data_IF_316625100794
#
_entry.id   IF_316625100794
#
_cell.length_a   1.000
_cell.length_b   1.000
_cell.length_c   1.000
_cell.angle_alpha   90.00
_cell.angle_beta   90.00
_cell.angle_gamma   90.00
#
_symmetry.space_group_name_H-M   'P 1'
#
loop_
_entity.id
_entity.type
_entity.pdbx_description
1 polymer ?
#
# COMPACT_ATOMS: atom_id res chain seq x y z
N UNK A 1 -1.99 22.70 -2.83
CA UNK A 1 -3.08 23.21 -2.22
C UNK A 1 -3.52 24.48 -2.28
N UNK A 2 -4.40 25.26 -2.88
CA UNK A 2 -4.47 26.61 -3.63
C UNK A 2 -5.98 26.92 -2.47
N UNK A 3 -6.78 26.03 -2.39
CA UNK A 3 -8.43 26.39 -1.20
C UNK A 3 -7.87 25.17 0.07
N UNK A 4 -8.58 25.86 0.58
CA UNK A 4 -8.81 25.73 2.33
C UNK A 4 -9.99 25.75 3.04
N UNK A 5 -10.86 24.68 3.16
CA UNK A 5 -12.24 24.47 3.36
C UNK A 5 -12.50 25.50 4.58
N UNK A 6 -13.74 26.15 4.52
CA UNK A 6 -13.92 27.07 6.16
C UNK A 6 -15.15 26.19 6.69
N UNK A 7 -15.28 25.50 8.12
CA UNK A 7 -16.43 25.61 8.50
C UNK A 7 -17.51 26.36 8.52
N UNK A 8 -18.82 26.03 7.76
CA UNK A 8 -19.85 27.01 7.57
C UNK A 8 -20.38 27.67 9.22
N UNK A 9 -20.23 27.18 9.94
CA UNK A 9 -20.27 27.26 11.61
C UNK A 9 -19.20 27.89 12.48
N UNK A 10 -18.67 28.81 12.85
CA UNK A 10 -17.69 29.31 13.80
C UNK A 10 -17.81 28.94 15.29
N UNK A 11 -18.89 28.26 15.59
CA UNK A 11 -18.91 28.01 17.08
C UNK A 11 -17.94 26.37 16.88
N UNK A 12 -18.25 25.64 16.04
CA UNK A 12 -17.70 24.38 15.80
C UNK A 12 -16.38 24.01 14.80
N UNK A 13 -15.89 25.16 14.72
CA UNK A 13 -14.62 25.87 13.93
C UNK A 13 -13.29 24.67 14.51
N UNK A 14 -13.27 23.58 14.78
CA UNK A 14 -11.87 22.49 14.94
C UNK A 14 -11.63 22.54 13.41
N UNK A 15 -10.63 23.27 12.82
CA UNK A 15 -9.64 23.09 12.41
C UNK A 15 -9.66 21.41 11.48
N UNK A 16 -10.30 20.66 10.84
CA UNK A 16 -10.27 19.37 10.15
C UNK A 16 -9.56 20.04 8.97
N UNK A 17 -8.37 20.53 8.39
CA UNK A 17 -8.08 20.21 7.28
C UNK A 17 -7.96 19.13 6.59
N UNK A 18 -8.98 18.79 6.69
CA UNK A 18 -8.91 17.27 5.64
C UNK A 18 -8.75 16.97 4.38
N UNK A 19 -7.49 16.27 3.96
CA UNK A 19 -7.62 15.85 2.43
C UNK A 19 -8.47 14.81 2.20
N UNK A 20 -9.29 15.32 1.00
CA UNK A 20 -10.20 14.21 1.07
C UNK A 20 -9.35 13.62 0.10
N UNK A 21 -8.25 12.09 0.31
CA UNK A 21 -7.39 11.19 -0.16
C UNK A 21 -8.63 10.71 -1.38
N UNK A 22 -8.41 10.64 -2.73
CA UNK A 22 -8.91 9.64 -3.74
C UNK A 22 -9.92 10.01 -4.36
N UNK A 23 -10.48 11.66 -4.27
CA UNK A 23 -11.18 12.42 -5.02
C UNK A 23 -10.76 13.75 -5.34
N UNK A 24 -11.17 14.27 -6.73
CA UNK A 24 -11.03 16.09 -7.07
C UNK A 24 -12.44 16.26 -6.44
N UNK A 25 -12.20 16.89 -5.60
CA UNK A 25 -13.14 17.89 -4.69
C UNK A 25 -12.66 19.25 -4.59
N UNK A 26 -13.94 20.15 -5.27
CA UNK A 26 -14.04 21.45 -5.16
C UNK A 26 -15.14 21.92 -4.32
N UNK A 27 -14.25 22.74 -2.87
CA UNK A 27 -15.32 22.90 -1.90
C UNK A 27 -16.26 24.05 -2.20
N UNK A 28 -17.50 23.93 -2.09
CA UNK A 28 -18.66 25.32 -2.18
C UNK A 28 -17.80 26.36 -1.23
N UNK A 29 -17.08 26.68 -0.54
CA UNK A 29 -17.02 27.20 0.70
C UNK A 29 -14.78 27.08 0.72
N UNK A 30 -14.70 28.26 -0.09
CA UNK A 30 -13.10 28.12 -0.15
C UNK A 30 -12.57 29.57 0.90
N UNK A 31 -11.21 29.70 0.95
CA UNK A 31 -10.79 30.82 0.97
C UNK A 31 -9.70 31.18 0.34
N UNK A 32 -9.47 32.39 -0.23
CA UNK A 32 -8.70 32.36 -1.59
C UNK A 32 -7.22 32.54 -0.62
N UNK A 33 -6.16 31.95 -1.86
CA UNK A 33 -4.77 32.07 -1.04
C UNK A 33 -3.86 32.88 -2.48
N UNK A 34 -3.28 34.44 -2.09
CA UNK A 34 -2.34 34.63 -3.14
C UNK A 34 -1.26 33.83 -3.54
N UNK A 35 -1.67 33.52 -4.87
CA UNK A 35 -1.25 32.30 -5.79
C UNK A 35 0.46 32.83 -6.03
N UNK A 36 1.02 33.97 -5.87
CA UNK A 36 2.31 34.79 -5.74
C UNK A 36 3.13 34.24 -4.59
N UNK A 37 2.48 34.20 -3.20
CA UNK A 37 2.95 34.10 -2.41
C UNK A 37 2.95 32.08 -2.61
N UNK A 38 2.26 31.43 -2.60
CA UNK A 38 2.43 30.22 -2.69
C UNK A 38 3.03 29.59 -3.54
N UNK A 39 3.34 29.79 -4.97
CA UNK A 39 4.64 29.97 -5.85
C UNK A 39 5.77 30.04 -4.99
N UNK A 40 5.79 31.62 -4.79
CA UNK A 40 7.36 31.47 -4.08
C UNK A 40 7.47 30.42 -2.47
N UNK A 41 6.61 30.52 -2.03
CA UNK A 41 6.88 28.69 -0.87
C UNK A 41 7.50 27.73 -1.71
N UNK A 42 6.96 27.59 -3.04
CA UNK A 42 7.11 26.48 -3.04
C UNK A 42 8.50 26.39 -3.95
N UNK A 43 8.61 27.64 -4.85
CA UNK A 43 9.57 27.92 -5.56
C UNK A 43 11.37 27.98 -4.18
N UNK A 44 11.05 28.57 -3.19
CA UNK A 44 12.21 28.44 -2.13
C UNK A 44 12.33 26.87 -1.84
N UNK A 45 11.40 26.28 -1.58
CA UNK A 45 11.99 24.66 -1.18
C UNK A 45 11.90 23.97 -2.24
N UNK A 46 12.10 24.06 -3.48
CA UNK A 46 12.64 23.68 -5.15
C UNK A 46 14.09 24.28 -4.98
N UNK A 47 14.52 25.31 -4.34
CA UNK A 47 16.11 25.74 -4.82
C UNK A 47 16.62 25.25 -3.66
N UNK A 48 16.49 24.75 -2.35
CA UNK A 48 16.49 24.68 -0.76
C UNK A 48 17.08 22.92 -1.77
N UNK A 49 15.95 21.99 -2.22
CA UNK A 49 16.30 20.97 -2.41
C UNK A 49 17.15 20.96 -3.59
N UNK A 50 17.44 21.41 -4.63
CA UNK A 50 18.59 21.58 -5.47
C UNK A 50 19.93 21.83 -4.85
N UNK A 51 19.63 22.64 -4.10
CA UNK A 51 21.09 22.87 -3.33
C UNK A 51 22.05 21.65 -2.98
N UNK A 52 21.29 20.90 -2.13
CA UNK A 52 21.33 19.84 -1.32
C UNK A 52 21.79 19.07 -2.42
N UNK A 53 21.08 18.94 -3.90
CA UNK A 53 22.05 17.93 -4.60
C UNK A 53 22.87 18.55 -5.15
N UNK A 54 23.96 19.59 -5.10
CA UNK A 54 24.90 20.12 -5.49
C UNK A 54 25.52 19.29 -5.49
N UNK A 55 26.35 18.76 -6.57
CA UNK A 55 27.40 18.45 -6.88
C UNK A 55 27.44 16.20 -6.88
N UNK A 56 26.13 16.06 -7.02
CA UNK A 56 25.54 14.73 -7.04
C UNK A 56 25.74 14.78 -8.54
N UNK A 57 26.51 14.19 -9.27
CA UNK A 57 26.50 13.46 -10.91
C UNK A 57 25.24 12.94 -11.25
N UNK A 58 24.35 13.99 -11.83
CA UNK A 58 23.14 13.15 -12.37
C UNK A 58 23.38 12.67 -13.61
N UNK A 59 24.29 11.99 -14.09
CA UNK A 59 24.58 11.26 -15.79
C UNK A 59 24.42 9.37 -14.90
N UNK A 60 24.35 9.43 -13.26
CA UNK A 60 23.79 8.41 -13.14
C UNK A 60 22.36 7.61 -13.23
N UNK A 61 21.51 8.78 -12.99
CA UNK A 61 20.15 8.40 -13.14
C UNK A 61 19.35 8.68 -14.57
N UNK A 62 18.62 7.62 -15.32
CA UNK A 62 17.39 7.64 -16.11
C UNK A 62 16.24 7.67 -15.62
N UNK A 63 15.73 8.59 -15.95
CA UNK A 63 14.28 8.78 -16.11
C UNK A 63 13.36 8.53 -17.42
N UNK A 64 12.43 7.52 -17.28
CA UNK A 64 11.44 6.98 -18.23
C UNK A 64 10.09 7.23 -17.81
N UNK A 65 9.12 7.07 -18.80
CA UNK A 65 7.76 7.09 -18.24
C UNK A 65 7.41 5.81 -19.34
N UNK A 66 6.88 4.70 -19.24
CA UNK A 66 6.26 3.67 -19.36
C UNK A 66 5.34 3.18 -18.24
N UNK A 67 4.34 2.39 -19.60
CA UNK A 67 3.48 1.08 -18.40
C UNK A 67 4.59 0.03 -17.84
N UNK A 68 4.46 -0.27 -16.92
CA UNK A 68 5.26 -1.16 -16.21
C UNK A 68 4.72 -2.89 -16.48
N UNK A 69 3.26 -2.97 -17.36
CA UNK A 69 3.35 -4.17 -18.02
C UNK A 69 3.90 -4.30 -19.11
N UNK A 70 4.63 -3.47 -19.67
CA UNK A 70 5.41 -3.29 -20.96
C UNK A 70 6.72 -2.87 -20.71
N UNK A 71 7.57 -3.70 -20.43
CA UNK A 71 8.98 -2.74 -20.15
C UNK A 71 9.58 -3.41 -21.32
N UNK A 72 9.30 -3.61 -22.51
CA UNK A 72 10.19 -3.51 -24.09
C UNK A 72 11.31 -3.08 -24.45
N UNK A 73 11.58 -1.68 -23.62
CA UNK A 73 12.44 -1.04 -24.20
C UNK A 73 14.20 -1.29 -23.06
N UNK A 74 13.29 -2.16 -21.98
CA UNK A 74 14.71 -2.93 -21.04
C UNK A 74 14.69 -4.19 -21.45
N UNK A 75 15.96 -4.20 -21.49
CA UNK A 75 16.10 -6.30 -22.14
C UNK A 75 16.30 -6.97 -20.74
N UNK A 76 16.25 -8.35 -21.41
CA UNK A 76 15.70 -9.25 -20.52
C UNK A 76 16.84 -9.15 -19.25
N UNK A 77 17.08 -9.64 -18.42
CA UNK A 77 18.34 -10.21 -17.51
C UNK A 77 19.23 -9.02 -16.98
N UNK A 78 18.42 -7.97 -17.07
CA UNK A 78 19.80 -6.51 -17.40
C UNK A 78 19.50 -6.06 -15.96
N UNK A 79 18.65 -5.96 -15.11
CA UNK A 79 18.62 -5.25 -13.81
C UNK A 79 18.85 -6.08 -12.55
N UNK A 80 19.87 -5.50 -12.04
CA UNK A 80 20.10 -5.79 -11.03
C UNK A 80 19.16 -5.62 -9.31
N UNK A 81 18.47 -4.92 -9.28
CA UNK A 81 17.44 -4.32 -8.30
C UNK A 81 16.45 -3.51 -8.81
N UNK A 82 15.27 -4.38 -8.05
CA UNK A 82 13.41 -3.87 -8.50
C UNK A 82 12.78 -3.07 -6.93
N UNK A 83 12.85 -2.13 -6.98
CA UNK A 83 11.78 -1.55 -5.76
C UNK A 83 10.45 -0.78 -5.85
N UNK A 84 9.82 -1.60 -5.81
CA UNK A 84 8.27 -0.77 -5.96
C UNK A 84 7.36 -0.57 -4.70
N UNK A 85 6.37 0.33 -5.39
CA UNK A 85 5.23 0.46 -4.25
C UNK A 85 4.03 0.38 -5.32
N UNK A 86 3.85 -0.63 -5.42
CA UNK A 86 2.30 -0.97 -5.80
C UNK A 86 1.03 -0.40 -5.79
N UNK A 87 0.19 -0.06 -6.67
CA UNK A 87 -0.90 0.64 -6.47
C UNK A 87 -2.14 -0.47 -5.37
N UNK A 88 -2.40 0.30 -4.38
CA UNK A 88 -3.41 -0.35 -3.27
C UNK A 88 -4.81 -0.57 -4.07
N UNK A 89 -5.07 -1.34 -4.79
CA UNK A 89 -6.63 -1.70 -5.19
C UNK A 89 -7.36 -0.60 -5.62
N UNK A 90 -8.17 -0.33 -4.48
CA UNK A 90 -8.94 1.10 -4.72
C UNK A 90 -9.08 1.89 -3.76
N UNK A 91 -7.90 2.14 -2.82
CA UNK A 91 -7.14 3.20 -2.14
C UNK A 91 -6.84 4.34 -2.72
N UNK A 92 -6.10 4.48 -3.89
CA UNK A 92 -5.65 5.74 -4.22
C UNK A 92 -6.30 5.89 -5.56
N UNK A 93 -6.40 6.68 -6.46
CA UNK A 93 -6.59 6.75 -7.64
C UNK A 93 -5.58 7.41 -8.25
N UNK A 94 -4.37 7.48 -8.08
CA UNK A 94 -3.54 8.56 -8.98
C UNK A 94 -3.58 9.00 -10.43
N UNK A 95 -4.07 8.48 -11.31
CA UNK A 95 -4.15 8.99 -12.59
C UNK A 95 -5.36 9.89 -12.18
N UNK A 96 -6.27 9.73 -11.71
CA UNK A 96 -7.49 10.63 -11.14
C UNK A 96 -6.81 12.16 -10.76
N UNK A 97 -6.19 11.69 -9.73
CA UNK A 97 -5.38 12.43 -8.65
C UNK A 97 -3.98 13.59 -9.43
N UNK A 98 -3.66 12.57 -10.30
CA UNK A 98 -2.39 13.30 -11.44
C UNK A 98 -3.91 14.38 -12.37
N UNK A 99 -4.92 14.21 -12.49
CA UNK A 99 -5.19 14.61 -13.89
C UNK A 99 -4.75 16.72 -13.93
N UNK A 100 -4.93 16.83 -12.61
CA UNK A 100 -4.56 18.20 -12.83
C UNK A 100 -3.40 18.78 -13.49
N UNK A 101 -2.28 17.82 -13.21
CA UNK A 101 -0.78 17.91 -13.94
C UNK A 101 -0.89 17.61 -15.25
N UNK A 102 -1.37 16.60 -15.05
CA UNK A 102 -1.31 16.08 -16.76
C UNK A 102 -2.37 16.75 -17.64
N UNK A 103 -3.21 17.83 -17.42
CA UNK A 103 -3.64 18.83 -18.34
C UNK A 103 -2.56 19.55 -18.73
N UNK A 104 -1.30 19.66 -17.96
CA UNK A 104 -0.64 21.09 -18.40
C UNK A 104 0.70 20.54 -18.75
N UNK A 105 0.84 19.11 -19.10
CA UNK A 105 1.82 18.60 -19.30
C UNK A 105 1.43 17.57 -20.68
N UNK A 106 2.74 17.61 -21.60
CA UNK A 106 2.06 17.43 -23.14
C UNK A 106 2.14 15.94 -23.17
N UNK A 107 1.76 14.99 -21.79
CA UNK A 107 1.27 13.84 -22.07
C UNK A 107 0.40 13.10 -22.07
N UNK A 108 0.08 12.51 -23.29
CA UNK A 108 -1.62 11.62 -22.75
C UNK A 108 -1.66 10.49 -22.33
N UNK A 109 -2.37 10.35 -20.74
CA UNK A 109 -2.58 9.32 -19.83
C UNK A 109 -3.62 8.29 -20.18
N UNK A 110 -3.56 7.13 -20.42
CA UNK A 110 -4.63 6.29 -20.45
C UNK A 110 -4.94 5.69 -19.23
N UNK A 111 -6.36 6.36 -18.90
CA UNK A 111 -6.78 6.04 -18.00
C UNK A 111 -7.45 4.39 -17.53
N UNK A 112 -7.68 4.28 -18.46
CA UNK A 112 -8.20 2.30 -19.07
C UNK A 112 -6.80 1.81 -18.71
N UNK A 113 -5.51 2.02 -18.59
CA UNK A 113 -4.66 1.08 -18.44
C UNK A 113 -4.35 1.27 -17.09
N UNK A 114 -4.86 2.06 -16.17
CA UNK A 114 -4.56 2.23 -14.72
C UNK A 114 -4.64 0.91 -13.94
N UNK A 115 -3.66 0.44 -13.07
CA UNK A 115 -3.49 -0.98 -12.14
C UNK A 115 -4.76 -0.23 -10.90
N UNK A 116 -5.94 -0.56 -10.85
CA UNK A 116 -6.93 -0.02 -9.83
C UNK A 116 -8.49 -0.48 -9.86
N UNK A 117 -8.70 -0.86 -8.55
CA UNK A 117 -10.30 -1.34 -8.57
C UNK A 117 -10.76 -0.09 -8.52
N UNK A 118 -11.57 0.18 -9.37
CA UNK A 118 -12.38 1.42 -9.69
C UNK A 118 -13.85 0.99 -10.31
N UNK A 119 -14.94 1.13 -9.22
CA UNK A 119 -16.19 0.20 -9.86
C UNK A 119 -16.93 1.36 -11.11
N UNK A 120 -16.85 2.61 -10.35
CA UNK A 120 -17.40 3.91 -11.96
C UNK A 120 -16.81 3.93 -12.86
N UNK A 121 -15.43 3.30 -13.11
CA UNK A 121 -14.81 3.18 -14.20
C UNK A 121 -14.85 1.33 -14.81
N UNK A 122 -15.57 0.97 -14.45
CA UNK A 122 -15.91 -0.65 -14.36
C UNK A 122 -14.98 -1.51 -14.74
N UNK A 123 -13.66 -0.99 -13.32
CA UNK A 123 -12.65 -2.26 -13.09
C UNK A 123 -12.63 -2.83 -11.95
N UNK A 124 -12.76 -3.71 -11.81
CA UNK A 124 -13.38 -5.05 -11.02
C UNK A 124 -11.75 -5.57 -10.62
N UNK A 125 -11.67 -6.22 -9.51
CA UNK A 125 -10.79 -7.08 -9.25
C UNK A 125 -9.90 -7.57 -10.26
N UNK A 126 -10.56 -8.25 -11.22
CA UNK A 126 -10.04 -9.20 -12.17
C UNK A 126 -8.89 -8.65 -13.05
N UNK A 127 -9.74 -7.69 -13.29
CA UNK A 127 -9.06 -6.54 -14.09
C UNK A 127 -7.44 -6.11 -13.08
N UNK A 128 -7.70 -5.55 -12.13
CA UNK A 128 -6.55 -5.55 -10.81
C UNK A 128 -5.46 -6.42 -10.80
N UNK A 129 -5.65 -7.51 -10.84
CA UNK A 129 -5.00 -9.11 -10.58
C UNK A 129 -4.49 -9.11 -11.83
N UNK A 130 -4.97 -9.07 -13.48
CA UNK A 130 -4.07 -9.04 -14.34
C UNK A 130 -3.43 -8.42 -14.89
N UNK A 131 -3.64 -7.15 -14.40
CA UNK A 131 -2.55 -5.94 -14.73
C UNK A 131 -1.42 -6.47 -13.70
N UNK A 132 -1.40 -6.44 -12.67
CA UNK A 132 -0.73 -6.78 -11.68
C UNK A 132 0.14 -7.66 -11.94
N UNK A 133 -0.06 -9.01 -12.86
CA UNK A 133 0.39 -10.54 -13.07
C UNK A 133 1.64 -9.72 -14.33
N UNK A 134 0.35 -8.68 -15.22
CA UNK A 134 1.32 -8.29 -16.23
C UNK A 134 2.37 -7.55 -16.17
N UNK A 135 2.44 -6.74 -15.20
CA UNK A 135 3.96 -6.27 -14.13
C UNK A 135 4.80 -6.64 -13.98
N UNK A 136 4.38 -7.93 -13.46
CA UNK A 136 4.85 -8.77 -12.22
C UNK A 136 6.10 -9.38 -13.41
N UNK A 137 4.93 -10.11 -14.45
CA UNK A 137 5.90 -11.24 -15.44
C UNK A 137 7.18 -9.86 -16.14
N UNK A 138 6.24 -8.98 -16.05
CA UNK A 138 7.86 -7.98 -17.14
C UNK A 138 9.14 -7.94 -15.95
N UNK A 139 8.12 -7.63 -14.77
CA UNK A 139 9.32 -7.44 -13.65
C UNK A 139 10.49 -8.77 -13.33
N UNK A 140 10.19 -9.70 -13.65
CA UNK A 140 10.98 -11.10 -13.55
C UNK A 140 10.90 -11.72 -14.81
N UNK A 141 11.05 -11.10 -16.18
CA UNK A 141 11.43 -10.91 -17.60
C UNK A 141 12.94 -10.07 -17.37
N UNK A 142 12.54 -8.54 -17.14
CA UNK A 142 13.30 -7.80 -16.83
C UNK A 142 14.86 -7.94 -15.54
N UNK A 143 14.27 -8.50 -14.62
CA UNK A 143 15.08 -8.56 -13.49
C UNK A 143 16.67 -10.53 -13.47
N UNK A 144 17.67 -9.73 -13.26
CA UNK A 144 18.94 -10.72 -13.64
C UNK A 144 18.39 -12.01 -12.47
N UNK A 145 18.84 -13.14 -12.97
CA UNK A 145 18.72 -14.19 -12.22
C UNK A 145 19.58 -14.42 -10.53
N UNK A 146 19.21 -14.83 -10.05
CA UNK A 146 19.96 -14.85 -8.54
C UNK A 146 19.55 -13.08 -7.35
N UNK A 147 19.02 -12.27 -8.55
CA UNK A 147 18.52 -10.70 -7.94
C UNK A 147 17.78 -10.27 -7.38
N UNK A 148 17.22 -9.48 -7.26
CA UNK A 148 15.96 -9.37 -5.73
C UNK A 148 15.04 -8.24 -6.07
N UNK A 149 13.63 -8.59 -5.65
CA UNK A 149 12.97 -7.34 -6.07
C UNK A 149 12.48 -7.05 -4.75
N UNK A 150 11.98 -5.63 -3.91
CA UNK A 150 11.43 -5.74 -3.37
C UNK A 150 10.30 -4.71 -3.62
N UNK A 151 9.36 -4.66 -2.27
CA UNK A 151 8.03 -3.53 -2.77
C UNK A 151 7.54 -3.60 -1.20
N UNK A 152 7.29 -2.52 -0.77
CA UNK A 152 6.60 -2.00 0.13
C UNK A 152 4.67 -1.94 -0.14
N UNK A 153 4.11 -2.43 0.86
CA UNK A 153 2.61 -2.87 0.71
C UNK A 153 2.20 -3.03 1.88
N UNK A 154 1.07 -2.69 2.03
CA UNK A 154 -0.06 -2.60 3.13
C UNK A 154 -1.21 -2.41 3.13
N UNK A 155 -2.51 -3.71 2.88
CA UNK A 155 -3.75 -3.32 2.76
C UNK A 155 -4.50 -3.99 3.50
N UNK A 156 -6.05 -3.90 4.39
CA UNK A 156 -6.66 -4.83 4.65
C UNK A 156 -7.28 -5.83 3.97
N UNK A 157 -7.79 -5.29 3.29
CA UNK A 157 -8.23 -6.87 1.83
C UNK A 157 -7.11 -7.08 1.38
N UNK A 158 -7.50 -8.90 1.92
CA UNK A 158 -6.23 -9.76 1.73
C UNK A 158 -6.80 -10.37 -0.13
N UNK A 159 -7.85 -10.14 -0.74
CA UNK A 159 -8.09 -10.21 -2.02
C UNK A 159 -7.08 -9.07 -3.03
N UNK A 160 -6.42 -8.31 -2.45
CA UNK A 160 -5.62 -7.39 -3.02
C UNK A 160 -4.61 -7.79 -3.05
N UNK A 161 -4.10 -8.60 -1.70
CA UNK A 161 -2.73 -9.26 -1.32
C UNK A 161 -2.54 -10.33 -2.15
N UNK A 162 -3.48 -11.14 -2.07
CA UNK A 162 -3.76 -12.33 -2.90
C UNK A 162 -3.73 -11.94 -4.60
N UNK A 163 -3.45 -10.45 -5.00
CA UNK A 163 -3.51 -10.50 -6.70
C UNK A 163 -1.79 -10.48 -6.63
N UNK A 164 -1.56 -9.58 -5.74
CA UNK A 164 -0.15 -9.26 -5.86
C UNK A 164 1.02 -10.64 -5.59
N UNK A 165 0.38 -10.94 -4.52
CA UNK A 165 1.42 -12.56 -4.33
C UNK A 165 1.21 -13.58 -5.19
N UNK A 166 -0.13 -13.90 -5.61
CA UNK A 166 -0.31 -14.50 -7.06
C UNK A 166 0.70 -14.24 -8.17
N UNK A 167 0.46 -13.02 -8.27
CA UNK A 167 1.37 -12.34 -9.49
C UNK A 167 2.58 -12.73 -9.21
N UNK A 168 3.32 -12.69 -8.02
CA UNK A 168 4.92 -13.19 -7.84
C UNK A 168 5.11 -14.65 -7.73
N UNK A 169 4.19 -15.40 -7.40
CA UNK A 169 4.47 -16.72 -7.43
C UNK A 169 4.01 -17.81 -8.89
N UNK A 170 3.16 -16.80 -9.70
CA UNK A 170 3.11 -17.11 -11.22
C UNK A 170 4.34 -16.61 -12.31
N UNK A 171 4.29 -15.35 -11.66
CA UNK A 171 5.87 -14.86 -12.57
C UNK A 171 7.39 -16.26 -12.10
N UNK A 172 7.43 -16.52 -11.11
CA UNK A 172 8.32 -17.65 -10.82
C UNK A 172 9.14 -16.82 -9.41
N UNK A 173 8.70 -15.84 -8.51
CA UNK A 173 9.76 -15.48 -7.78
C UNK A 173 9.63 -16.04 -6.54
N UNK A 174 10.39 -16.19 -5.62
CA UNK A 174 10.81 -17.05 -4.31
C UNK A 174 10.54 -15.64 -2.81
N UNK A 175 9.41 -15.80 -2.08
CA UNK A 175 9.38 -15.07 -1.27
C UNK A 175 11.14 -15.90 0.13
N UNK A 176 11.61 -14.56 0.21
CA UNK A 176 12.75 -14.47 1.36
C UNK A 176 12.57 -14.14 2.26
N UNK A 177 12.08 -13.38 2.25
CA UNK A 177 11.52 -12.57 3.73
C UNK A 177 10.66 -11.24 3.94
N UNK A 178 9.77 -11.54 4.82
CA UNK A 178 9.04 -9.69 5.18
C UNK A 178 9.41 -9.48 6.50
N UNK A 179 9.32 -7.84 6.20
CA UNK A 179 9.81 -7.09 7.18
C UNK A 179 8.93 -5.32 7.67
N UNK A 180 8.54 -6.03 8.48
CA UNK A 180 7.76 -4.49 9.38
C UNK A 180 8.42 -3.37 9.04
N UNK A 181 8.19 -2.69 8.70
CA UNK A 181 8.85 -1.14 8.58
C UNK A 181 7.75 -0.46 9.24
N UNK A 182 7.95 0.11 10.88
CA UNK A 182 7.40 1.31 11.44
C UNK A 182 7.42 2.01 11.09
N UNK A 183 6.59 3.83 10.92
CA UNK A 183 6.35 4.95 10.66
C UNK A 183 6.67 5.55 11.51
N UNK A 184 8.29 6.21 11.32
CA UNK A 184 8.82 7.24 12.48
C UNK A 184 7.46 7.99 12.60
N UNK A 185 6.85 8.71 11.64
CA UNK A 185 6.04 9.40 12.20
C UNK A 185 4.88 8.93 11.70
N UNK A 186 3.33 9.06 12.74
CA UNK A 186 2.21 9.06 12.01
C UNK A 186 1.84 9.88 10.81
N UNK A 187 1.20 9.02 10.07
CA UNK A 187 0.39 10.20 8.55
C UNK A 187 -0.71 10.86 9.12
N UNK A 188 -0.84 12.05 8.84
CA UNK A 188 -1.74 13.22 9.16
C UNK A 188 -3.45 12.04 8.92
N UNK A 189 -3.46 10.97 8.09
CA UNK A 189 -4.70 10.45 8.06
C UNK A 189 -5.04 8.95 9.30
N UNK A 190 -3.92 8.78 9.67
CA UNK A 190 -3.44 7.73 10.78
C UNK A 190 -3.53 8.34 12.10
N UNK A 191 -3.11 9.88 12.60
CA UNK A 191 -2.98 10.14 13.71
C UNK A 191 -4.68 11.11 13.97
N UNK A 192 -5.43 10.95 13.03
CA UNK A 192 -7.04 11.20 13.03
C UNK A 192 -7.65 9.56 13.41
N UNK A 193 -7.47 9.00 12.45
CA UNK A 193 -8.26 7.78 12.68
C UNK A 193 -7.32 6.66 13.53
N UNK A 194 -6.93 7.21 14.87
CA UNK A 194 -5.72 5.75 15.14
C UNK A 194 -6.65 4.40 15.38
N UNK A 195 -7.76 4.32 15.30
CA UNK A 195 -8.59 3.12 15.85
C UNK A 195 -9.10 2.04 15.03
N UNK A 196 -8.02 1.77 13.98
CA UNK A 196 -8.05 0.39 13.18
C UNK A 196 -7.04 0.48 11.77
N UNK A 197 -5.99 1.42 11.92
CA UNK A 197 -4.89 1.54 10.74
C UNK A 197 -3.76 0.58 10.97
N UNK A 198 -2.88 -0.17 10.33
CA UNK A 198 -1.81 -0.66 10.29
C UNK A 198 -0.97 0.74 10.52
N UNK A 199 -0.06 0.37 11.41
CA UNK A 199 1.03 1.81 11.72
C UNK A 199 2.27 1.29 10.71
N UNK A 200 2.81 0.47 9.97
CA UNK A 200 3.57 0.05 9.45
C UNK A 200 3.17 -0.12 7.97
N UNK A 201 4.29 -0.37 7.01
CA UNK A 201 4.13 -0.80 5.90
C UNK A 201 4.79 -2.35 6.03
N UNK A 202 5.02 -3.28 5.29
CA UNK A 202 5.13 -4.65 4.75
C UNK A 202 6.55 -4.26 3.71
N UNK A 203 7.87 -4.64 4.44
CA UNK A 203 8.74 -4.87 3.13
C UNK A 203 9.00 -5.97 2.23
N UNK A 204 8.23 -6.49 1.71
CA UNK A 204 8.47 -8.01 0.56
C UNK A 204 9.35 -8.41 -0.40
N UNK A 205 10.75 -9.02 0.43
CA UNK A 205 11.48 -9.55 -0.17
C UNK A 205 11.41 -10.37 -1.40
N UNK A 206 11.45 -10.45 -2.65
CA UNK A 206 11.51 -11.58 -3.37
C UNK A 206 12.70 -11.73 -4.10
N UNK A 207 12.93 -13.51 -4.44
CA UNK A 207 14.13 -13.29 -5.20
C UNK A 207 13.95 -14.09 -6.39
N UNK A 208 14.29 -13.75 -7.60
CA UNK A 208 14.49 -14.41 -9.03
C UNK A 208 15.59 -15.50 -8.77
N UNK A 209 15.08 -16.80 -8.79
CA UNK A 209 15.56 -17.70 -8.38
C UNK A 209 15.30 -19.02 -9.09
N UNK A 210 15.98 -19.21 -10.40
CA UNK A 210 15.23 -20.15 -11.67
C UNK A 210 15.76 -21.82 -11.08
N UNK A 211 16.62 -21.85 -9.98
CA UNK A 211 16.86 -23.36 -9.05
C UNK A 211 15.49 -23.56 -8.90
N UNK A 212 15.29 -23.33 -8.06
CA UNK A 212 13.56 -22.84 -6.97
C UNK A 212 12.44 -22.64 -7.43
N UNK A 213 11.65 -23.11 -7.42
CA UNK A 213 9.82 -23.20 -7.82
C UNK A 213 9.54 -22.58 -6.59
N UNK A 214 8.44 -21.27 -7.00
CA UNK A 214 7.75 -21.39 -5.64
C UNK A 214 6.76 -21.75 -4.66
N UNK A 215 6.59 -21.94 -3.79
CA UNK A 215 5.41 -22.72 -3.25
C UNK A 215 4.25 -22.05 -3.31
N UNK A 216 3.57 -22.53 -4.00
CA UNK A 216 2.24 -21.99 -4.50
C UNK A 216 1.01 -22.44 -3.33
N UNK A 217 1.01 -23.72 -2.68
CA UNK A 217 0.12 -24.74 -2.05
C UNK A 217 0.53 -23.97 -0.48
N UNK A 218 -0.77 -24.00 0.03
CA UNK A 218 -0.59 -24.14 1.75
C UNK A 218 -0.50 -25.62 2.39
N UNK A 219 0.22 -26.11 3.01
CA UNK A 219 0.19 -27.21 3.63
C UNK A 219 -1.06 -27.25 4.73
N UNK A 220 -1.24 -26.29 5.45
CA UNK A 220 -2.01 -26.14 6.41
C UNK A 220 -3.57 -26.41 5.92
N UNK A 221 -3.88 -27.87 7.08
CA UNK A 221 -5.28 -28.27 6.63
C UNK A 221 -6.46 -27.69 6.82
N UNK A 222 -6.28 -26.45 8.05
CA UNK A 222 -7.44 -25.99 8.35
C UNK A 222 -6.80 -24.46 9.10
N UNK A 223 -7.02 -23.67 7.62
CA UNK A 223 -6.45 -22.31 7.64
C UNK A 223 -7.06 -21.54 8.97
N UNK A 224 -8.10 -21.50 8.68
CA UNK A 224 -9.02 -20.98 10.09
C UNK A 224 -8.45 -21.21 11.67
N UNK A 225 -8.37 -22.20 12.18
CA UNK A 225 -7.86 -22.87 12.92
C UNK A 225 -6.41 -22.29 12.94
N UNK A 226 -5.30 -22.14 12.29
CA UNK A 226 -4.26 -22.03 12.39
C UNK A 226 -4.36 -20.31 12.57
N UNK A 227 -5.24 -19.31 12.05
CA UNK A 227 -5.25 -18.18 12.23
C UNK A 227 -5.71 -17.90 13.47
N UNK A 228 -6.81 -18.69 14.36
CA UNK A 228 -7.03 -18.55 15.63
C UNK A 228 -6.64 -19.14 16.58
N UNK A 229 -4.94 -19.70 16.34
CA UNK A 229 -4.49 -20.69 18.03
C UNK A 229 -3.42 -19.29 17.11
N UNK A 230 -3.22 -18.56 16.06
CA UNK A 230 -1.91 -17.88 15.77
C UNK A 230 -2.39 -16.39 16.87
N UNK A 231 -3.47 -15.88 16.80
CA UNK A 231 -4.25 -14.92 17.68
C UNK A 231 -4.40 -14.93 19.14
N UNK A 232 -5.02 -16.10 19.27
CA UNK A 232 -4.54 -16.64 20.64
C UNK A 232 -3.23 -16.62 21.23
N UNK A 233 -2.22 -17.22 20.81
CA UNK A 233 -1.17 -16.99 21.16
C UNK A 233 -0.68 -15.51 21.30
N UNK A 234 -0.80 -14.73 20.37
CA UNK A 234 -0.23 -13.32 20.61
C UNK A 234 -1.47 -12.57 21.57
N UNK A 235 -2.02 -12.89 21.74
CA UNK A 235 -3.05 -12.36 22.97
C UNK A 235 -2.74 -12.47 24.29
N UNK A 236 -2.39 -14.27 24.20
CA UNK A 236 -2.14 -14.78 25.72
C UNK A 236 -0.64 -13.66 25.85
N UNK A 237 -0.16 -13.74 25.15
CA UNK A 237 1.74 -13.09 25.30
C UNK A 237 1.80 -11.71 25.87
N UNK A 238 0.61 -10.86 25.52
CA UNK A 238 0.43 -9.25 25.09
C UNK A 238 -0.56 -9.08 26.05
N UNK A 239 -1.14 -9.98 26.66
CA UNK A 239 -2.72 -9.56 27.85
C UNK A 239 -3.86 -8.45 27.15
N UNK A 240 -4.28 -8.80 25.48
CA UNK A 240 -4.97 -8.54 24.98
C UNK A 240 -4.03 -7.52 23.68
N UNK A 241 -4.48 -6.96 22.75
CA UNK A 241 -4.57 -7.35 21.44
C UNK A 241 -5.27 -5.76 20.58
N UNK A 242 -4.53 -4.69 19.90
CA UNK A 242 -5.48 -4.05 19.16
C UNK A 242 -5.37 -4.85 17.81
N UNK A 243 -6.42 -4.37 17.06
CA UNK A 243 -6.69 -4.88 15.74
C UNK A 243 -5.50 -4.74 14.91
N UNK A 244 -4.63 -3.68 15.27
CA UNK A 244 -3.22 -3.06 14.00
C UNK A 244 -2.58 -4.29 14.83
N UNK A 245 -2.10 -4.21 15.93
CA UNK A 245 -1.31 -4.96 16.16
C UNK A 245 -0.98 -6.45 15.62
N UNK A 246 -2.71 -6.79 15.81
CA UNK A 246 -3.54 -8.33 15.32
C UNK A 246 -2.25 -8.52 13.61
N UNK A 247 -3.03 -7.74 13.02
CA UNK A 247 -2.49 -7.42 11.16
C UNK A 247 -1.60 -7.48 11.07
N UNK A 248 -0.44 -6.71 11.97
CA UNK A 248 0.88 -6.93 11.76
C UNK A 248 1.31 -8.06 12.04
N UNK A 249 1.06 -8.54 13.24
CA UNK A 249 1.72 -10.31 13.54
C UNK A 249 1.10 -11.20 12.49
N UNK A 250 -0.03 -11.39 12.06
CA UNK A 250 -0.27 -12.17 11.56
C UNK A 250 -0.67 -12.25 10.14
N UNK A 251 -0.28 -11.15 9.71
CA UNK A 251 -0.09 -11.18 8.21
C UNK A 251 1.36 -11.88 7.41
N UNK A 252 2.54 -11.40 8.18
CA UNK A 252 3.50 -11.91 7.65
C UNK A 252 3.53 -13.72 7.78
N UNK A 253 3.28 -13.95 9.01
CA UNK A 253 3.15 -15.60 9.30
C UNK A 253 1.67 -16.30 8.14
N UNK A 254 1.13 -15.94 7.76
CA UNK A 254 -0.04 -15.95 6.83
C UNK A 254 0.30 -16.24 5.16
N UNK A 255 1.29 -15.04 5.09
CA UNK A 255 2.13 -15.31 3.72
C UNK A 255 3.16 -16.24 3.59
N UNK A 256 3.78 -15.83 4.44
CA UNK A 256 4.87 -17.40 4.60
C UNK A 256 4.71 -18.40 4.59
N UNK A 257 3.41 -19.02 4.83
CA UNK A 257 2.68 -20.20 4.97
C UNK A 257 2.15 -20.27 3.32
N UNK A 258 1.68 -19.55 2.58
CA UNK A 258 0.52 -19.37 1.73
C UNK A 258 -0.65 -19.41 2.56
N UNK A 259 -1.16 -19.06 3.91
CA UNK A 259 -2.22 -19.22 4.54
C UNK A 259 -3.65 -18.27 3.98
N UNK A 260 -3.31 -17.72 3.05
CA UNK A 260 -4.18 -16.55 2.74
C UNK A 260 -5.21 -16.71 2.02
N UNK A 261 -5.80 -18.22 1.16
CA UNK A 261 -6.59 -18.51 0.36
C UNK A 261 -7.61 -19.33 1.23
N UNK A 262 -8.70 -19.93 1.21
CA UNK A 262 -9.52 -20.82 1.34
C UNK A 262 -9.45 -22.21 0.95
N UNK A 263 -9.95 -22.87 1.10
CA UNK A 263 -10.26 -24.50 0.10
C UNK A 263 -10.42 -23.88 -1.09
N UNK A 264 -11.64 -23.16 -1.76
CA UNK A 264 -12.15 -22.89 -2.75
C UNK A 264 -11.26 -21.30 -3.40
N UNK A 265 -10.15 -21.46 -2.92
CA UNK A 265 -8.97 -20.53 -3.87
C UNK A 265 -9.90 -19.00 -3.01
N UNK A 266 -10.61 -18.95 -2.17
CA UNK A 266 -10.99 -17.31 -2.10
C UNK A 266 -10.05 -16.53 -0.77
N UNK A 267 -9.56 -15.15 -0.72
CA UNK A 267 -9.01 -14.62 0.19
C UNK A 267 -9.66 -14.76 1.49
N UNK A 268 -8.52 -15.41 2.37
CA UNK A 268 -9.13 -15.23 4.00
C UNK A 268 -9.91 -13.84 4.34
N UNK A 269 -10.61 -14.14 4.93
CA UNK A 269 -11.56 -12.70 5.97
C UNK A 269 -10.71 -12.51 7.37
N UNK A 270 -9.92 -11.93 7.60
CA UNK A 270 -9.72 -12.11 9.13
C UNK A 270 -10.24 -11.31 10.17
N UNK A 271 -11.12 -9.77 9.22
CA UNK A 271 -11.67 -9.05 9.81
C UNK A 271 -12.78 -9.81 10.55
N UNK A 272 -13.81 -11.47 9.89
CA UNK A 272 -14.64 -11.85 10.09
C UNK A 272 -14.77 -12.94 10.85
N UNK A 273 -12.82 -13.18 11.07
CA UNK A 273 -12.62 -14.47 12.23
C UNK A 273 -12.11 -13.77 13.70
N UNK A 274 -12.03 -12.36 13.20
CA UNK A 274 -11.90 -11.57 14.75
C UNK A 274 -13.19 -11.36 15.49
N UNK A 275 -14.28 -10.97 14.28
CA UNK A 275 -15.63 -10.79 14.77
C UNK A 275 -16.43 -11.82 15.45
N UNK A 276 -16.16 -12.97 14.78
CA UNK A 276 -17.35 -14.50 15.13
C UNK A 276 -16.08 -14.88 16.32
N UNK A 277 -14.80 -14.64 16.15
CA UNK A 277 -14.34 -15.68 17.98
C UNK A 277 -13.83 -15.06 18.84
N UNK A 278 -14.04 -13.78 19.00
CA UNK A 278 -13.53 -13.05 19.99
C UNK A 278 -14.58 -12.03 20.49
N UNK A 279 -14.69 -11.43 21.90
CA UNK A 279 -14.73 -10.01 22.32
C UNK A 279 -14.33 -8.97 21.77
N UNK A 280 -15.12 -7.61 21.05
CA UNK A 280 -14.09 -6.33 21.31
C UNK A 280 -14.72 -5.75 22.68
N UNK A 281 -13.23 -5.20 22.96
CA UNK A 281 -13.81 -4.56 23.91
C UNK A 281 -13.68 -2.69 23.82
N UNK A 282 -14.39 -2.20 23.86
CA UNK A 282 -14.27 -0.89 23.57
C UNK A 282 -13.63 -0.05 24.85
N UNK A 283 -11.91 0.00 25.19
CA UNK A 283 -11.29 0.57 26.12
C UNK A 283 -11.30 2.14 26.01
N UNK A 284 -11.75 2.67 27.42
CA UNK A 284 -12.12 4.17 27.46
C UNK A 284 -10.52 4.94 27.23
N UNK A 285 -10.27 5.89 26.83
CA UNK A 285 -8.82 6.66 26.76
C UNK A 285 -8.22 6.77 27.61
N UNK A 286 -8.52 6.78 29.48
CA UNK A 286 -7.48 6.77 30.03
C UNK A 286 -6.93 4.98 30.53
N UNK A 287 -8.05 4.18 30.00
CA UNK A 287 -7.59 3.08 30.21
C UNK A 287 -6.24 2.33 29.12
N UNK A 288 -6.28 3.35 27.76
CA UNK A 288 -5.48 2.64 27.02
C UNK A 288 -4.05 2.73 27.33
N UNK A 289 -4.05 3.57 27.93
CA UNK A 289 -2.81 3.97 28.64
C UNK A 289 -2.08 2.75 29.49
N UNK A 290 -3.27 1.71 30.06
CA UNK A 290 -2.33 1.23 30.92
C UNK A 290 -2.65 -0.13 30.56
N UNK A 291 -3.62 -0.68 29.20
CA UNK A 291 -3.67 -2.17 28.40
C UNK A 291 -3.28 -1.78 27.19
N UNK A 292 -2.81 -1.25 27.01
CA UNK A 292 -1.85 -1.41 25.48
C UNK A 292 -2.80 -2.04 24.30
N UNK A 293 -4.01 -1.98 24.37
CA UNK A 293 -5.08 -2.25 23.25
C UNK A 293 -6.05 -3.32 23.40
N UNK A 294 -6.87 -3.28 22.89
CA UNK A 294 -8.66 -3.85 22.97
C UNK A 294 -8.67 -5.07 22.52
N UNK A 295 -8.44 -6.18 22.80
CA UNK A 295 -9.16 -7.57 22.51
C UNK A 295 -8.85 -8.30 23.63
#
# INVERSE_FOLDING_TARGET
NVSRMIPGDKEKATYKSGWVISKFWTPKIHTERNIFYCMNLRYKAIIKGKQELQGINSSLATLSTSDSSNLSSIPDNSIDYIFTDPPYGESIAYLALSHFWNSWLPNTVNYDEEIIIDPYRKKGYEDYAQRTKDAYDEFYRVLKDNHYMSFTFHNRDLNVWKAILDACNEAGFILENIILQEQAVSSGTQGINKKNTLTGDFVYNFKKDTSRKPITTCSIKNIVEFIKSTIEQFISEHNGATPSELYEYIIPIIVQNNAYTDETGNAINIENILRESYDYIEVSPNEKSKIGGAY
#
